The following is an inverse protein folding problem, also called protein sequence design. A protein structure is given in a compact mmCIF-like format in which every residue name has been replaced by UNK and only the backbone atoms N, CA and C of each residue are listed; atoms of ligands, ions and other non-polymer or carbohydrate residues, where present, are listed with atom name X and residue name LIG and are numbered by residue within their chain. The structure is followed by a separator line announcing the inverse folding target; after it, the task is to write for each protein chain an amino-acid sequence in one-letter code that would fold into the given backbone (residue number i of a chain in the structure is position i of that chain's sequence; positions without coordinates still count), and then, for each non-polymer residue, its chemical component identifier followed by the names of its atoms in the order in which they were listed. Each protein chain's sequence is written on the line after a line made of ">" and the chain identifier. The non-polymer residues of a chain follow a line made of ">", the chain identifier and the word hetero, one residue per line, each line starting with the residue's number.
data_IF_561510993023
#
_entry.id   IF_561510993023
#
_cell.length_a   1.000
_cell.length_b   1.000
_cell.length_c   1.000
_cell.angle_alpha   90.00
_cell.angle_beta   90.00
_cell.angle_gamma   90.00
#
_symmetry.space_group_name_H-M   'P 1'
#
loop_
_entity.id
_entity.type
_entity.pdbx_description
1 polymer ?
#
# COMPACT_ATOMS: atom_id res chain seq x y z
N UNK A 1 22.58 1.82 15.88
CA UNK A 1 21.10 0.78 15.24
C UNK A 1 21.62 0.10 14.13
N UNK A 2 21.08 -1.24 14.38
CA UNK A 2 20.70 -2.17 13.46
C UNK A 2 19.13 -1.97 12.49
N UNK A 3 19.25 -1.72 11.52
CA UNK A 3 17.59 -1.55 11.08
C UNK A 3 17.18 -3.26 10.41
N UNK A 4 15.97 -3.08 10.82
CA UNK A 4 14.84 -4.43 10.55
C UNK A 4 14.85 -4.34 8.50
N UNK A 5 14.90 -5.58 8.12
CA UNK A 5 15.06 -5.45 6.91
C UNK A 5 13.70 -6.24 6.37
N UNK A 6 12.77 -6.00 5.74
CA UNK A 6 12.18 -6.92 5.09
C UNK A 6 11.81 -7.13 3.95
N UNK A 7 10.62 -8.17 3.59
CA UNK A 7 10.79 -8.58 2.24
C UNK A 7 9.44 -8.91 2.26
N UNK A 8 8.84 -7.56 0.60
CA UNK A 8 7.62 -7.36 0.18
C UNK A 8 6.49 -9.02 -0.18
N UNK A 9 6.11 -9.99 0.23
CA UNK A 9 5.78 -10.75 -0.44
C UNK A 9 4.86 -10.81 -1.70
N UNK A 10 5.88 -10.42 -2.69
CA UNK A 10 5.30 -10.24 -3.82
C UNK A 10 5.78 -11.40 -4.89
N UNK A 11 5.66 -11.53 -6.19
CA UNK A 11 6.25 -12.05 -7.28
C UNK A 11 5.28 -14.21 -7.17
N UNK A 12 6.39 -14.73 -6.89
CA UNK A 12 5.89 -16.01 -6.61
C UNK A 12 5.81 -16.56 -5.18
N UNK A 13 5.64 -15.69 -3.93
CA UNK A 13 5.33 -15.80 -2.58
C UNK A 13 3.30 -15.55 -2.85
N UNK A 14 3.13 -14.91 -3.58
CA UNK A 14 1.58 -14.64 -3.33
C UNK A 14 0.87 -15.60 -3.98
N UNK A 15 1.29 -16.98 -4.88
CA UNK A 15 0.73 -18.22 -4.30
C UNK A 15 0.90 -19.36 -3.66
N UNK A 16 1.62 -18.66 -2.40
CA UNK A 16 1.80 -19.77 -1.48
C UNK A 16 1.20 -18.86 -0.07
N UNK A 17 0.92 -20.37 0.75
CA UNK A 17 0.58 -19.62 2.41
C UNK A 17 1.47 -18.81 3.22
N UNK A 18 0.33 -18.20 3.62
CA UNK A 18 1.43 -17.00 4.94
C UNK A 18 2.45 -17.48 5.71
N UNK A 19 1.90 -18.76 6.16
CA UNK A 19 2.78 -19.38 6.61
C UNK A 19 4.26 -20.14 6.19
N UNK A 20 4.04 -20.18 4.92
CA UNK A 20 5.16 -21.03 3.99
C UNK A 20 6.06 -20.15 4.00
N UNK A 21 5.27 -18.67 3.38
CA UNK A 21 6.05 -17.63 2.94
C UNK A 21 7.25 -16.93 3.97
N UNK A 22 6.68 -17.01 5.47
CA UNK A 22 7.04 -16.76 6.42
C UNK A 22 8.01 -17.06 7.16
N UNK A 23 8.40 -18.48 6.94
CA UNK A 23 9.05 -19.27 7.39
C UNK A 23 10.51 -19.50 6.28
N UNK A 24 9.93 -19.68 5.47
CA UNK A 24 10.78 -19.36 3.89
C UNK A 24 11.68 -17.46 4.39
N UNK A 25 10.98 -16.95 4.29
CA UNK A 25 12.22 -15.41 4.69
C UNK A 25 12.62 -15.45 5.50
N UNK A 26 11.92 -15.94 7.11
CA UNK A 26 12.95 -15.96 8.01
C UNK A 26 14.05 -16.48 8.07
N UNK A 27 14.10 -17.81 7.39
CA UNK A 27 15.07 -19.18 6.76
C UNK A 27 16.21 -18.38 6.49
N UNK A 28 15.92 -17.17 5.44
CA UNK A 28 16.50 -16.24 4.36
C UNK A 28 17.31 -15.29 5.24
N UNK A 29 17.05 -14.96 6.40
CA UNK A 29 17.28 -13.97 7.33
C UNK A 29 16.91 -12.67 7.16
N UNK A 30 15.48 -12.50 6.60
CA UNK A 30 14.73 -11.79 7.09
C UNK A 30 13.84 -11.06 8.26
N UNK A 31 14.16 -10.10 8.59
CA UNK A 31 13.25 -9.54 9.93
C UNK A 31 12.04 -9.75 10.26
N UNK A 32 11.26 -9.68 9.46
CA UNK A 32 9.95 -9.25 9.04
C UNK A 32 9.31 -9.70 7.46
N UNK A 33 8.10 -9.89 7.38
CA UNK A 33 7.38 -9.59 6.05
C UNK A 33 6.46 -7.92 5.78
N UNK A 34 6.57 -7.85 4.49
CA UNK A 34 5.73 -6.76 3.85
C UNK A 34 4.68 -7.68 3.39
N UNK A 35 3.42 -7.79 3.73
CA UNK A 35 2.51 -8.61 3.12
C UNK A 35 1.60 -7.70 1.99
N UNK A 36 1.39 -8.28 1.16
CA UNK A 36 0.58 -7.78 -0.24
C UNK A 36 -1.18 -8.23 0.10
N UNK A 37 -1.70 -8.36 -1.11
CA UNK A 37 -3.06 -8.16 -0.69
C UNK A 37 -3.32 -9.63 -1.27
N UNK A 38 -2.97 -10.22 -1.66
CA UNK A 38 -2.68 -11.69 -2.18
C UNK A 38 -2.66 -12.56 -0.58
N UNK A 39 -2.44 -12.19 0.60
CA UNK A 39 -2.17 -12.88 2.29
C UNK A 39 -3.33 -12.08 3.12
N UNK A 40 -4.26 -10.87 2.68
CA UNK A 40 -4.73 -10.20 3.27
C UNK A 40 -5.94 -11.27 4.34
N UNK A 41 -6.48 -12.35 4.16
CA UNK A 41 -7.34 -12.93 4.87
C UNK A 41 -6.34 -13.92 5.99
N UNK A 42 -5.29 -14.09 6.05
CA UNK A 42 -3.96 -14.75 6.53
C UNK A 42 -2.61 -13.63 6.91
N UNK A 43 -2.85 -12.72 7.48
CA UNK A 43 -1.81 -11.95 7.67
C UNK A 43 -1.09 -12.27 9.02
N UNK A 44 0.51 -12.68 8.89
CA UNK A 44 1.13 -13.22 10.36
C UNK A 44 1.68 -11.57 10.53
N UNK A 45 2.68 -12.43 11.65
CA UNK A 45 3.61 -11.39 12.58
C UNK A 45 5.27 -12.40 12.41
N UNK A 46 6.46 -11.75 12.18
CA UNK A 46 6.59 -10.18 12.50
C UNK A 46 6.44 -9.45 10.76
N UNK A 47 5.50 -8.57 10.81
CA UNK A 47 5.20 -7.90 9.63
C UNK A 47 5.49 -6.32 10.06
N UNK A 48 6.19 -5.83 9.04
CA UNK A 48 6.69 -4.67 8.35
C UNK A 48 5.38 -3.45 8.29
N UNK A 49 4.26 -3.78 7.19
CA UNK A 49 3.55 -2.92 6.65
C UNK A 49 2.71 -4.10 5.47
N UNK A 50 1.23 -3.99 5.21
CA UNK A 50 0.90 -4.31 4.25
C UNK A 50 0.44 -3.43 3.22
N UNK A 51 0.88 -3.69 2.18
CA UNK A 51 0.93 -3.43 0.20
C UNK A 51 -0.65 -3.50 0.00
N UNK A 52 -0.83 -2.49 0.01
CA UNK A 52 -2.76 -2.04 -0.86
C UNK A 52 -2.24 -1.21 -1.73
N UNK A 53 -1.55 -1.83 -2.77
CA UNK A 53 -1.25 -0.79 -4.24
C UNK A 53 -2.08 -0.30 -5.28
N UNK A 54 -3.39 -0.22 -4.44
CA UNK A 54 -4.75 -0.51 -5.80
C UNK A 54 -4.37 1.33 -6.61
N UNK A 55 -4.66 1.19 -7.67
CA UNK A 55 -5.20 2.38 -8.89
C UNK A 55 -6.39 3.31 -8.09
N UNK A 56 -6.00 3.99 -7.51
CA UNK A 56 -6.67 5.01 -6.91
C UNK A 56 -7.55 5.75 -7.83
N UNK A 57 -6.89 5.77 -9.00
CA UNK A 57 -7.48 6.99 -10.33
C UNK A 57 -8.68 6.22 -10.99
N UNK A 58 -8.40 5.60 -11.51
CA UNK A 58 -9.09 4.17 -12.37
C UNK A 58 -10.09 3.08 -11.79
N UNK A 59 -9.48 3.12 -10.73
CA UNK A 59 -10.22 2.00 -9.43
C UNK A 59 -11.37 2.61 -8.82
N UNK A 60 -11.22 4.11 -8.25
CA UNK A 60 -12.03 4.65 -8.15
C UNK A 60 -12.40 4.22 -6.67
N UNK A 61 -14.45 3.88 -6.50
CA UNK A 61 -15.00 3.63 -5.02
C UNK A 61 -14.25 2.10 -4.47
N UNK A 62 -14.33 1.39 -5.72
CA UNK A 62 -13.75 -0.13 -5.75
C UNK A 62 -12.30 -0.21 -4.83
N UNK A 63 -11.24 1.01 -5.78
CA UNK A 63 -9.95 1.10 -4.93
C UNK A 63 -10.25 1.47 -3.40
N UNK A 64 -10.64 2.12 -3.44
CA UNK A 64 -11.00 2.89 -1.96
C UNK A 64 -11.65 2.03 -0.29
N UNK A 65 -12.99 1.71 -1.37
CA UNK A 65 -13.35 0.19 -0.35
C UNK A 65 -12.38 -1.05 -0.50
N UNK A 66 -11.44 -1.80 -1.12
CA UNK A 66 -10.62 -2.33 -1.08
C UNK A 66 -9.83 -1.94 0.11
N UNK A 67 -8.91 -0.57 -0.06
CA UNK A 67 -7.94 -0.05 1.01
C UNK A 67 -8.35 -0.09 2.30
N UNK A 68 -9.36 0.31 2.31
CA UNK A 68 -10.48 0.68 3.92
C UNK A 68 -10.60 -1.12 4.20
N UNK A 69 -10.38 -1.70 3.55
CA UNK A 69 -10.73 -3.34 3.78
C UNK A 69 -9.12 -3.67 4.23
N UNK A 70 -8.00 -3.53 3.74
CA UNK A 70 -6.85 -3.56 3.85
C UNK A 70 -6.39 -3.19 5.40
N UNK A 71 -7.11 -1.70 5.68
CA UNK A 71 -7.01 -1.44 7.20
C UNK A 71 -7.60 -1.91 8.00
N UNK A 72 -8.56 -2.43 7.81
CA UNK A 72 -9.18 -3.33 9.17
C UNK A 72 -8.51 -4.42 9.37
N UNK A 73 -8.51 -5.18 8.30
CA UNK A 73 -7.38 -6.26 8.15
C UNK A 73 -5.59 -6.23 8.36
N UNK A 74 -4.84 -5.25 8.52
CA UNK A 74 -4.09 -4.69 9.05
C UNK A 74 -4.12 -4.66 10.37
N UNK A 75 -5.07 -3.29 11.21
CA UNK A 75 -5.26 -3.21 12.52
C UNK A 75 -5.58 -4.52 13.45
N UNK A 76 -6.67 -5.64 12.41
CA UNK A 76 -6.69 -6.98 13.08
C UNK A 76 -5.69 -7.59 13.11
N UNK A 77 -4.21 -7.84 12.50
CA UNK A 77 -3.28 -8.37 12.64
C UNK A 77 -2.21 -7.89 13.57
N UNK A 78 -2.43 -6.43 13.70
CA UNK A 78 -1.67 -5.69 14.65
C UNK A 78 0.08 -5.28 13.60
N UNK A 79 -0.54 -4.88 12.41
CA UNK A 79 0.30 -4.27 11.51
C UNK A 79 0.13 -2.59 11.44
N UNK A 80 0.77 -1.85 11.69
CA UNK A 80 0.86 -0.62 11.74
C UNK A 80 1.04 0.02 11.05
N UNK A 81 1.31 -0.18 9.62
CA UNK A 81 1.29 0.50 8.66
C UNK A 81 0.43 -0.11 7.04
N UNK A 82 -0.20 0.48 6.44
CA UNK A 82 -0.97 0.15 5.18
C UNK A 82 -0.25 1.06 3.99
N UNK A 83 0.53 0.18 3.03
CA UNK A 83 1.46 1.04 1.77
C UNK A 83 0.52 1.29 0.42
N UNK A 84 0.02 2.52 0.54
CA UNK A 84 -0.56 2.79 -0.76
C UNK A 84 -0.07 4.22 -2.01
N UNK A 85 -0.59 3.71 -3.22
CA UNK A 85 0.14 4.59 -4.11
C UNK A 85 -1.29 5.62 -5.11
N UNK A 86 -0.80 6.19 -5.37
CA UNK A 86 -2.24 6.93 -6.42
C UNK A 86 -2.64 6.80 -7.57
N UNK A 87 -1.85 5.45 -8.41
CA UNK A 87 -2.62 5.38 -9.95
C UNK A 87 -2.43 6.29 -10.58
N UNK A 88 -2.77 5.82 -11.98
CA UNK A 88 -2.65 4.44 -12.56
C UNK A 88 -1.98 3.37 -12.23
N UNK A 89 -1.89 2.49 -12.55
CA UNK A 89 -0.79 1.40 -11.87
C UNK A 89 -0.35 0.74 -13.40
N UNK A 90 0.44 1.97 -14.46
CA UNK A 90 0.57 1.21 -15.54
C UNK A 90 1.59 0.61 -15.68
N UNK A 91 1.81 -0.19 -15.52
CA UNK A 91 2.24 -1.62 -15.20
C UNK A 91 1.43 -2.75 -15.46
N UNK A 92 0.11 -2.40 -14.91
CA UNK A 92 -1.01 -3.43 -15.06
C UNK A 92 -1.60 -3.13 -16.75
N UNK A 93 -2.11 -4.73 -17.16
CA UNK A 93 -2.64 -4.84 -18.22
C UNK A 93 -4.21 -3.65 -18.53
N UNK A 94 -4.24 -3.21 -19.04
CA UNK A 94 -5.44 -2.26 -19.94
C UNK A 94 -4.71 -1.21 -18.97
N UNK A 95 -4.27 -0.75 -17.79
CA UNK A 95 -4.04 0.81 -17.37
C UNK A 95 -4.01 1.79 -18.39
N UNK A 96 -4.20 2.96 -18.27
CA UNK A 96 -4.43 4.01 -19.30
C UNK A 96 -3.81 5.25 -18.33
N UNK A 97 -2.98 5.70 -19.08
CA UNK A 97 -2.36 7.17 -18.49
C UNK A 97 -3.17 8.46 -18.43
N UNK A 98 -2.94 8.98 -17.15
CA UNK A 98 -3.80 10.06 -16.92
C UNK A 98 -3.03 10.65 -16.03
N UNK A 99 -3.00 12.25 -16.40
CA UNK A 99 -1.89 13.32 -16.03
C UNK A 99 -3.16 14.83 -15.95
N UNK A 100 -4.31 14.75 -15.41
CA UNK A 100 -5.19 15.50 -15.51
C UNK A 100 -5.78 16.12 -13.99
N UNK A 101 -6.39 17.08 -13.91
CA UNK A 101 -6.80 17.84 -12.38
C UNK A 101 -8.44 16.71 -12.49
N UNK A 102 -8.97 16.17 -13.13
CA UNK A 102 -10.09 14.92 -12.57
C UNK A 102 -8.87 14.27 -12.24
N UNK A 103 -7.93 13.24 -12.83
CA UNK A 103 -7.42 12.24 -11.93
C UNK A 103 -6.57 12.83 -10.60
N UNK A 104 -6.40 13.65 -10.35
CA UNK A 104 -5.62 14.45 -9.22
C UNK A 104 -6.52 14.77 -8.38
N UNK A 105 -7.83 14.88 -8.59
CA UNK A 105 -8.49 15.44 -7.73
C UNK A 105 -9.16 14.02 -7.21
N UNK A 106 -9.62 12.91 -7.88
CA UNK A 106 -9.81 12.15 -7.35
C UNK A 106 -9.13 11.12 -6.84
N UNK A 107 -7.37 10.79 -6.89
CA UNK A 107 -6.44 10.17 -6.01
C UNK A 107 -6.26 11.06 -4.62
N UNK A 108 -6.36 12.74 -4.75
CA UNK A 108 -6.07 12.91 -3.56
C UNK A 108 -7.49 13.29 -2.50
N UNK A 109 -8.48 13.08 -3.02
CA UNK A 109 -10.18 12.64 -2.60
C UNK A 109 -10.23 11.52 -1.70
N UNK A 110 -9.77 10.50 -2.69
CA UNK A 110 -9.27 9.25 -2.14
C UNK A 110 -8.40 8.61 -0.56
N UNK A 111 -7.07 9.45 -1.01
CA UNK A 111 -6.15 9.55 -0.13
C UNK A 111 -6.73 10.31 1.41
N UNK A 112 -7.58 11.20 0.96
CA UNK A 112 -8.22 11.69 2.20
C UNK A 112 -8.51 11.27 3.26
N UNK A 113 -9.92 10.53 2.48
CA UNK A 113 -10.32 9.66 3.15
C UNK A 113 -10.05 8.38 3.86
N UNK A 114 -9.00 7.66 3.19
CA UNK A 114 -8.05 6.60 3.12
C UNK A 114 -7.24 7.22 4.50
N UNK A 115 -7.01 7.98 4.53
CA UNK A 115 -5.76 8.76 5.51
C UNK A 115 -6.65 8.98 7.36
N UNK A 116 -7.78 9.12 6.93
CA UNK A 116 -8.96 9.93 8.02
C UNK A 116 -9.32 7.87 8.77
N UNK A 117 -9.17 7.02 7.99
CA UNK A 117 -9.87 5.94 8.15
C UNK A 117 -8.99 5.22 8.58
N UNK A 118 -7.08 5.18 8.37
CA UNK A 118 -6.30 4.44 8.93
C UNK A 118 -6.16 5.70 10.72
N UNK A 119 -5.86 6.65 10.38
CA UNK A 119 -6.28 6.92 11.65
C UNK A 119 -7.32 6.22 12.87
N UNK A 120 -8.41 6.57 12.30
CA UNK A 120 -9.68 5.86 13.14
C UNK A 120 -9.13 4.70 13.64
N UNK A 121 -8.64 3.91 12.77
CA UNK A 121 -7.87 2.45 12.95
C UNK A 121 -7.09 2.01 13.92
N UNK A 122 -5.47 2.81 14.12
CA UNK A 122 -4.22 3.37 14.83
C UNK A 122 -3.59 2.32 13.28
N UNK A 123 -3.69 2.69 12.41
CA UNK A 123 -3.21 1.86 11.16
C UNK A 123 -2.35 3.69 10.29
N UNK A 124 -1.00 3.71 10.25
CA UNK A 124 -1.07 4.54 9.21
C UNK A 124 -0.98 4.37 8.08
N UNK A 125 -0.83 5.46 7.02
CA UNK A 125 -0.84 5.59 5.61
C UNK A 125 0.46 5.59 5.05
N UNK A 126 1.02 4.49 4.45
CA UNK A 126 2.58 4.70 3.98
C UNK A 126 2.42 5.23 1.99
N UNK A 127 2.56 6.68 2.08
CA UNK A 127 2.09 6.59 1.02
C UNK A 127 3.35 6.46 -0.28
N UNK A 128 4.05 5.57 -0.97
CA UNK A 128 4.78 5.09 -2.32
C UNK A 128 4.74 6.28 -3.02
N UNK A 129 5.19 7.30 -3.56
CA UNK A 129 5.80 7.56 -4.84
C UNK A 129 6.27 6.87 -5.89
N UNK A 130 5.34 5.94 -6.95
CA UNK A 130 5.69 5.39 -7.39
C UNK A 130 5.86 5.43 -9.34
N UNK A 131 6.80 4.48 -9.69
CA UNK A 131 7.07 5.11 -11.13
C UNK A 131 6.19 4.72 -12.08
N UNK A 132 5.27 5.40 -12.74
CA UNK A 132 4.48 5.17 -13.72
C UNK A 132 2.68 5.39 -13.09
N UNK A 133 2.47 5.73 -11.50
CA UNK A 133 1.59 6.38 -10.82
C UNK A 133 1.37 7.58 -11.26
N UNK A 134 0.17 8.35 -11.09
CA UNK A 134 0.30 10.22 -11.14
C UNK A 134 1.43 10.83 -10.26
N UNK A 135 1.55 10.40 -8.96
CA UNK A 135 2.94 10.90 -8.27
C UNK A 135 4.40 9.36 -7.99
N UNK A 136 4.77 9.98 -8.85
CA UNK A 136 6.33 9.19 -9.58
C UNK A 136 7.38 9.90 -9.10
N UNK A 137 7.29 11.27 -8.76
CA UNK A 137 8.59 11.63 -8.57
C UNK A 137 8.49 13.10 -7.86
N UNK A 138 9.34 13.40 -6.84
CA UNK A 138 9.58 14.60 -5.68
C UNK A 138 8.58 15.57 -6.16
N UNK A 139 8.71 16.15 -6.93
CA UNK A 139 7.79 17.19 -7.16
C UNK A 139 6.16 16.75 -6.94
N UNK A 140 5.55 15.55 -8.10
CA UNK A 140 4.26 15.02 -7.67
C UNK A 140 3.82 14.36 -6.31
N UNK A 141 5.11 13.71 -5.62
CA UNK A 141 5.05 13.60 -4.67
C UNK A 141 4.78 14.39 -3.49
N UNK A 142 5.53 15.93 -3.26
CA UNK A 142 5.19 16.77 -2.87
C UNK A 142 3.95 17.36 -2.91
N UNK A 143 3.38 17.52 -4.28
CA UNK A 143 2.00 18.00 -4.64
C UNK A 143 1.00 17.17 -3.61
N UNK A 144 1.05 15.78 -3.26
CA UNK A 144 0.28 14.88 -2.33
C UNK A 144 0.64 15.25 -1.01
N UNK A 145 1.76 15.47 -0.37
CA UNK A 145 2.06 15.76 0.59
C UNK A 145 1.79 17.09 1.05
N UNK A 146 1.53 18.22 0.11
CA UNK A 146 0.71 19.07 0.49
C UNK A 146 -0.34 19.25 0.94
N UNK A 147 -1.06 18.74 0.10
CA UNK A 147 -2.78 18.13 -0.13
C UNK A 147 -3.20 17.13 1.22
N UNK A 148 -2.58 16.29 1.62
CA UNK A 148 -2.86 15.34 2.08
C UNK A 148 -1.56 15.01 3.64
N UNK A 149 -2.77 14.69 5.15
CA UNK A 149 -1.78 14.46 5.77
C UNK A 149 -1.38 12.66 6.10
N UNK A 150 -0.60 12.47 4.62
CA UNK A 150 0.22 11.13 4.53
C UNK A 150 1.36 10.77 4.66
N UNK A 151 2.37 10.20 5.03
CA UNK A 151 3.84 9.75 5.75
C UNK A 151 4.53 8.78 4.24
N UNK A 152 5.27 9.81 3.78
CA UNK A 152 6.58 8.46 2.88
C UNK A 152 7.02 8.00 3.84
N UNK A 153 6.86 6.12 3.55
CA UNK A 153 7.27 5.04 4.25
C UNK A 153 8.77 4.90 3.77
#
# INVERSE_FOLDING_TARGET
>A
MKRDVSFIAALDFEDRSAGEVLESLQDAGYDSVEWTMAHVEDLRQPASALACQMDLVTGGETAVAETLRAIEAAAEAGIGIVNVLTGPNLWEEGAKYRDDEEAWSTALGALEQITANGESAGVKIGFEPCWGTLAHDAATAQRVLDAVPVSVT
#
